data_IF_431409754655
#
_entry.id   IF_431409754655
#
_cell.length_a   1.000
_cell.length_b   1.000
_cell.length_c   1.000
_cell.angle_alpha   90.00
_cell.angle_beta   90.00
_cell.angle_gamma   90.00
#
_symmetry.space_group_name_H-M   'P 1'
#
loop_
_entity.id
_entity.type
_entity.pdbx_description
1 polymer ?
#
# COMPACT_ATOMS: atom_id res chain seq x y z
N UNK A 1 -20.01 -18.93 -14.62
CA UNK A 1 -18.74 -18.04 -14.33
C UNK A 1 -19.13 -16.41 -14.23
N UNK A 2 -18.54 -16.16 -13.03
CA UNK A 2 -18.93 -14.52 -12.63
C UNK A 2 -18.14 -13.86 -13.63
N UNK A 3 -18.66 -12.85 -14.28
CA UNK A 3 -18.22 -11.37 -15.06
C UNK A 3 -17.11 -10.50 -13.62
N UNK A 4 -17.19 -11.05 -12.46
CA UNK A 4 -16.36 -10.75 -11.27
C UNK A 4 -15.48 -11.18 -11.30
N UNK A 5 -13.97 -10.24 -11.29
CA UNK A 5 -12.85 -10.72 -11.53
C UNK A 5 -12.08 -11.79 -10.31
N UNK A 6 -11.38 -12.86 -10.55
CA UNK A 6 -11.23 -13.51 -10.01
C UNK A 6 -9.57 -12.97 -8.51
N UNK A 7 -9.25 -13.77 -7.67
CA UNK A 7 -8.13 -13.61 -7.03
C UNK A 7 -6.98 -13.52 -7.94
N UNK A 8 -5.94 -13.55 -8.71
CA UNK A 8 -4.96 -13.63 -9.76
C UNK A 8 -5.28 -12.50 -10.76
N UNK A 9 -6.33 -12.29 -11.03
CA UNK A 9 -6.80 -10.34 -11.70
C UNK A 9 -6.73 -9.18 -10.81
N UNK A 10 -7.45 -10.12 -9.36
CA UNK A 10 -7.52 -8.87 -8.34
C UNK A 10 -5.66 -8.32 -8.10
N UNK A 11 -5.01 -9.53 -8.07
CA UNK A 11 -3.57 -9.36 -7.48
C UNK A 11 -2.92 -8.61 -8.60
N UNK A 12 -2.95 -9.23 -9.78
CA UNK A 12 -2.19 -8.57 -10.98
C UNK A 12 -2.98 -6.57 -11.07
N UNK A 13 -3.98 -6.44 -10.98
CA UNK A 13 -4.53 -4.84 -11.11
C UNK A 13 -3.84 -4.43 -9.88
N UNK A 14 -3.93 -4.93 -8.49
CA UNK A 14 -3.12 -4.30 -7.29
C UNK A 14 -1.65 -3.68 -7.13
N UNK A 15 -0.97 -4.83 -7.93
CA UNK A 15 0.92 -4.66 -8.71
C UNK A 15 0.22 -3.52 -9.63
N UNK A 16 -0.15 -3.46 -10.32
CA UNK A 16 -0.21 -2.60 -11.52
C UNK A 16 -0.67 -1.00 -10.94
N UNK A 17 -1.74 -1.36 -10.21
CA UNK A 17 -2.02 -0.01 -9.66
C UNK A 17 -0.98 0.65 -8.68
N UNK A 18 -0.35 0.27 -7.66
CA UNK A 18 0.60 0.51 -6.91
C UNK A 18 2.49 1.18 -7.63
N UNK A 19 2.21 0.72 -8.97
CA UNK A 19 3.55 0.34 -9.81
C UNK A 19 3.18 2.33 -10.61
N UNK A 20 1.61 2.46 -10.84
CA UNK A 20 1.18 3.46 -11.03
C UNK A 20 1.15 4.87 -9.86
N UNK A 21 1.36 4.53 -8.75
CA UNK A 21 0.99 5.64 -7.54
C UNK A 21 0.19 5.35 -7.29
N UNK A 22 -0.99 4.56 -7.79
CA UNK A 22 -2.36 3.90 -6.98
C UNK A 22 -2.81 3.57 -5.88
N UNK A 23 -3.00 4.42 -4.73
CA UNK A 23 -3.41 2.85 -3.32
C UNK A 23 -4.71 2.01 -3.70
N UNK A 24 -4.17 1.37 -3.00
CA UNK A 24 -4.74 0.22 -2.80
C UNK A 24 -5.42 -0.32 -1.71
N UNK A 25 -6.45 -0.88 -1.05
CA UNK A 25 -6.93 -1.30 0.17
C UNK A 25 -6.99 -2.62 0.29
N UNK A 26 -6.11 -3.21 1.17
CA UNK A 26 -6.40 -4.92 1.57
C UNK A 26 -6.84 -5.04 2.48
N UNK A 27 -7.87 -6.50 2.73
CA UNK A 27 -9.08 -6.50 3.62
C UNK A 27 -8.74 -7.92 4.07
N UNK A 28 -8.64 -7.39 5.26
CA UNK A 28 -8.87 -9.15 6.30
C UNK A 28 -9.44 -8.99 7.60
N UNK A 29 -8.85 -9.58 8.58
CA UNK A 29 -9.14 -9.19 10.29
C UNK A 29 -10.04 -7.61 10.26
N UNK A 30 -9.07 -6.58 9.05
CA UNK A 30 -9.39 -4.91 9.23
C UNK A 30 -8.95 -4.54 7.63
N UNK A 31 -8.94 -3.21 7.85
CA UNK A 31 -8.86 -2.87 6.12
C UNK A 31 -7.69 -1.85 6.27
N UNK A 32 -6.79 -1.52 5.22
CA UNK A 32 -5.50 -0.99 5.10
C UNK A 32 -5.18 -0.47 3.76
N UNK A 33 -5.19 0.82 4.12
CA UNK A 33 -4.71 1.67 2.53
C UNK A 33 -3.36 1.35 2.43
N UNK A 34 -3.25 1.32 1.69
CA UNK A 34 -1.68 0.80 1.10
C UNK A 34 -1.24 1.45 0.03
N UNK A 35 -0.24 2.22 0.08
CA UNK A 35 0.40 2.76 -0.89
C UNK A 35 2.17 2.67 -1.49
N UNK A 36 2.65 2.55 -1.77
CA UNK A 36 3.97 2.36 -2.66
C UNK A 36 5.21 3.46 -2.18
N UNK A 37 5.78 3.18 -1.32
CA UNK A 37 6.90 4.60 -1.13
C UNK A 37 7.39 5.01 -2.18
N UNK A 38 7.68 3.75 -3.25
CA UNK A 38 8.84 4.36 -4.41
C UNK A 38 8.27 5.41 -4.91
N UNK A 39 6.71 5.44 -5.51
CA UNK A 39 6.14 6.23 -5.95
C UNK A 39 5.12 7.41 -5.67
N UNK A 40 5.05 7.48 -4.43
CA UNK A 40 4.64 8.49 -3.32
C UNK A 40 5.48 9.91 -3.16
N UNK A 41 3.98 10.73 -3.73
CA UNK A 41 3.97 12.42 -3.78
C UNK A 41 4.29 12.55 -2.30
N UNK A 42 4.90 14.05 -2.10
CA UNK A 42 4.58 14.80 -0.54
C UNK A 42 3.27 15.52 -0.69
N UNK A 43 2.09 15.51 -1.89
CA UNK A 43 0.81 16.10 -1.59
C UNK A 43 0.10 14.51 -1.15
N UNK A 44 0.27 14.05 -1.41
CA UNK A 44 -0.26 12.51 -1.51
C UNK A 44 -0.04 12.19 -0.05
N UNK A 45 0.90 12.17 0.59
CA UNK A 45 1.43 12.03 1.69
C UNK A 45 0.50 12.62 2.81
N UNK A 46 0.30 13.91 2.60
CA UNK A 46 -0.21 14.80 3.18
C UNK A 46 -1.55 14.60 3.21
N UNK A 47 -2.36 13.94 2.06
CA UNK A 47 -3.22 14.17 2.62
C UNK A 47 -4.06 12.73 3.22
N UNK A 48 -3.43 11.22 2.94
CA UNK A 48 -3.44 10.63 3.68
C UNK A 48 -3.09 10.70 5.31
N UNK A 49 -2.29 11.30 5.62
CA UNK A 49 -2.08 11.92 6.84
C UNK A 49 -3.29 12.86 7.13
N UNK A 50 -3.76 13.55 6.61
CA UNK A 50 -5.04 13.95 7.01
C UNK A 50 -6.26 13.13 7.63
N UNK A 51 -6.52 12.57 6.38
CA UNK A 51 -7.47 11.09 6.58
C UNK A 51 -7.53 10.40 8.05
N UNK A 52 -6.46 10.48 8.93
CA UNK A 52 -5.82 9.71 10.38
C UNK A 52 -5.69 8.71 10.66
N UNK A 53 -6.07 8.37 11.45
CA UNK A 53 -5.19 6.60 11.74
C UNK A 53 -3.42 6.85 11.72
N UNK A 54 -2.94 5.64 12.17
CA UNK A 54 -1.69 5.22 12.50
C UNK A 54 -0.63 5.10 11.16
N UNK A 55 -0.09 5.58 10.58
CA UNK A 55 0.64 5.69 9.53
C UNK A 55 2.05 5.27 9.48
N UNK A 56 1.68 3.98 9.02
CA UNK A 56 3.12 2.97 9.43
C UNK A 56 3.78 2.54 7.88
N UNK A 57 5.55 2.54 8.25
CA UNK A 57 6.09 2.27 6.87
C UNK A 57 6.64 1.04 7.78
N UNK A 58 5.93 0.07 6.26
CA UNK A 58 6.21 -1.70 6.01
C UNK A 58 7.25 -1.45 5.92
N UNK A 59 8.58 -1.84 6.12
CA UNK A 59 10.54 -2.50 5.50
C UNK A 59 10.32 -3.52 5.79
N UNK A 60 11.40 -4.44 4.96
CA UNK A 60 12.28 -5.42 5.07
C UNK A 60 13.29 -5.23 6.40
N UNK A 61 13.20 -6.83 7.22
CA UNK A 61 14.30 -6.66 8.12
C UNK A 61 15.92 -6.11 7.69
N UNK A 62 16.02 -6.28 6.61
CA UNK A 62 17.57 -5.95 6.07
C UNK A 62 17.67 -4.38 6.16
N UNK A 63 16.15 -4.13 5.36
CA UNK A 63 16.34 -2.46 5.45
C UNK A 63 16.20 -2.01 6.95
N UNK A 64 15.39 -2.37 7.87
CA UNK A 64 15.16 -2.13 9.22
C UNK A 64 16.76 -1.96 10.11
N UNK A 65 17.63 -2.72 9.64
CA UNK A 65 18.92 -3.18 10.08
C UNK A 65 20.01 -1.82 9.23
N UNK A 66 20.01 -1.53 8.10
CA UNK A 66 20.29 -0.73 7.30
C UNK A 66 19.92 0.89 8.01
N UNK A 67 18.81 1.07 8.32
CA UNK A 67 18.34 2.88 8.87
C UNK A 67 18.47 2.60 10.82
N UNK A 68 19.03 1.36 11.18
CA UNK A 68 18.97 1.27 12.73
C UNK A 68 17.38 1.18 12.91
N UNK A 69 16.46 1.25 12.38
CA UNK A 69 15.10 1.21 12.87
C UNK A 69 14.79 -0.24 13.95
N UNK A 70 15.61 -0.49 14.63
CA UNK A 70 15.42 -1.75 15.61
C UNK A 70 16.08 -1.10 17.13
#
# INVERSE_FOLDING_TARGET
MSLAPDTPELLARARGDLRMGVPVILRGEGAVLVLAAETLEAQRLADVRALGGAAVLAITARRAETLKAR
#
